data_IF_015631755757
#
_entry.id   IF_015631755757
#
_cell.length_a   1.000
_cell.length_b   1.000
_cell.length_c   1.000
_cell.angle_alpha   90.00
_cell.angle_beta   90.00
_cell.angle_gamma   90.00
#
_symmetry.space_group_name_H-M   'P 1'
#
loop_
_entity.id
_entity.type
_entity.pdbx_description
1 polymer ?
#
# COMPACT_ATOMS: atom_id res chain seq x y z
N UNK A 1 9.38 -35.50 0.67
CA UNK A 1 8.88 -34.48 1.74
C UNK A 1 8.10 -33.37 1.26
N UNK A 2 6.69 -33.75 1.32
CA UNK A 2 5.69 -32.77 1.06
C UNK A 2 5.78 -31.24 1.64
N UNK A 3 5.92 -30.51 0.79
CA UNK A 3 5.97 -29.14 1.44
C UNK A 3 4.89 -28.91 2.34
N UNK A 4 5.54 -28.44 3.50
CA UNK A 4 4.10 -27.79 4.48
C UNK A 4 3.91 -26.57 4.16
N UNK A 5 2.40 -26.62 4.47
CA UNK A 5 1.47 -25.47 3.93
C UNK A 5 2.08 -24.21 4.25
N UNK A 6 1.90 -23.18 3.70
CA UNK A 6 2.74 -21.81 3.79
C UNK A 6 2.15 -21.52 4.76
N UNK A 7 2.59 -20.85 5.68
CA UNK A 7 1.73 -20.16 7.25
C UNK A 7 1.57 -18.72 6.76
N UNK A 8 0.37 -18.08 7.82
CA UNK A 8 0.25 -16.75 7.19
C UNK A 8 1.31 -15.94 8.38
N UNK A 9 2.11 -15.79 7.62
CA UNK A 9 3.16 -14.31 8.56
C UNK A 9 2.57 -13.40 7.97
N UNK A 10 2.02 -12.37 9.13
CA UNK A 10 1.44 -11.38 9.11
C UNK A 10 2.31 -10.22 8.59
N UNK A 11 3.48 -9.78 8.56
CA UNK A 11 4.65 -8.93 8.00
C UNK A 11 5.07 -9.33 6.35
N UNK A 12 4.93 -10.53 6.55
CA UNK A 12 5.87 -10.68 4.69
C UNK A 12 3.91 -10.63 3.66
N UNK A 13 2.85 -10.82 4.38
CA UNK A 13 1.63 -10.93 4.01
C UNK A 13 0.93 -9.26 3.66
N UNK A 14 1.43 -8.65 4.67
CA UNK A 14 1.30 -7.19 4.83
C UNK A 14 2.05 -6.65 3.82
N UNK A 15 3.18 -6.93 3.51
CA UNK A 15 4.67 -6.74 2.78
C UNK A 15 3.99 -6.47 1.42
N UNK A 16 3.17 -7.77 0.98
CA UNK A 16 3.09 -8.28 -0.38
C UNK A 16 1.85 -7.63 -0.96
N UNK A 17 0.38 -6.99 -0.05
CA UNK A 17 -0.61 -6.61 -0.30
C UNK A 17 -0.05 -4.85 -0.09
N UNK A 18 1.02 -4.02 0.56
CA UNK A 18 0.91 -2.96 0.44
C UNK A 18 1.98 -2.78 -0.94
N UNK A 19 2.64 -3.94 -1.62
CA UNK A 19 3.70 -4.25 -3.02
C UNK A 19 1.90 -3.63 -4.20
N UNK A 20 1.81 -4.84 -3.84
CA UNK A 20 0.04 -4.75 -4.97
C UNK A 20 -0.47 -3.89 -4.97
N UNK A 21 -0.88 -3.38 -3.59
CA UNK A 21 -1.44 -2.16 -3.69
C UNK A 21 -1.20 -1.31 -4.36
N UNK A 22 0.06 -0.32 -4.58
CA UNK A 22 1.40 0.67 -5.20
C UNK A 22 1.31 0.49 -7.00
N UNK A 23 1.57 -1.18 -7.01
CA UNK A 23 1.33 -1.39 -8.11
C UNK A 23 0.20 -1.41 -9.05
N UNK A 24 -1.53 -1.65 -8.43
CA UNK A 24 -2.71 -1.45 -8.92
C UNK A 24 -2.21 -0.02 -8.75
N UNK A 25 -1.90 1.03 -8.01
CA UNK A 25 -2.40 2.32 -8.04
C UNK A 25 -1.68 2.82 -9.41
N UNK A 26 -0.46 2.61 -9.73
CA UNK A 26 0.42 3.04 -10.64
C UNK A 26 -0.02 2.68 -12.06
N UNK A 27 -0.36 0.90 -12.11
CA UNK A 27 -1.37 0.57 -13.13
C UNK A 27 -2.25 0.92 -13.52
N UNK A 28 -2.95 1.22 -12.54
CA UNK A 28 -4.76 1.62 -12.44
C UNK A 28 -5.26 0.02 -12.88
N UNK A 29 -4.48 -1.05 -12.59
CA UNK A 29 -5.06 -2.34 -12.42
C UNK A 29 -5.35 -3.05 -10.91
N UNK A 30 -6.52 -3.43 -11.20
CA UNK A 30 -6.81 -4.27 -9.45
C UNK A 30 -6.39 -5.62 -9.53
N UNK A 31 -6.17 -6.24 -10.96
CA UNK A 31 -5.30 -7.91 -11.06
C UNK A 31 -4.53 -8.30 -10.22
N UNK A 32 -3.29 -7.63 -9.90
CA UNK A 32 -2.21 -7.93 -9.27
C UNK A 32 -2.72 -7.99 -7.47
N UNK A 33 -3.38 -6.96 -7.31
CA UNK A 33 -3.97 -7.01 -5.85
C UNK A 33 -4.96 -8.33 -5.81
N UNK A 34 -5.65 -8.50 -6.69
CA UNK A 34 -6.85 -9.77 -6.40
C UNK A 34 -5.64 -10.75 -6.54
N UNK A 35 -4.92 -10.80 -7.31
CA UNK A 35 -3.92 -12.70 -7.59
C UNK A 35 -3.34 -12.52 -6.46
N UNK A 36 -2.78 -11.41 -5.67
CA UNK A 36 -1.87 -11.76 -4.31
C UNK A 36 -3.18 -11.74 -2.97
N UNK A 37 -4.50 -11.37 -2.96
CA UNK A 37 -5.09 -11.64 -2.46
C UNK A 37 -5.47 -13.26 -2.33
N UNK A 38 -5.75 -13.75 -3.80
CA UNK A 38 -6.15 -15.61 -3.94
C UNK A 38 -5.26 -16.41 -3.44
N UNK A 39 -3.90 -15.54 -3.72
CA UNK A 39 -2.77 -16.67 -3.35
C UNK A 39 -2.18 -16.41 -2.36
N UNK A 40 -2.29 -15.87 -1.29
CA UNK A 40 -2.27 -15.81 -0.18
C UNK A 40 -2.84 -16.95 1.13
N UNK A 41 -2.28 -17.90 1.88
CA UNK A 41 -2.43 -18.29 2.86
C UNK A 41 -3.33 -17.79 3.84
N UNK A 42 -3.75 -18.41 4.57
CA UNK A 42 -4.36 -17.69 5.65
C UNK A 42 -5.96 -18.07 5.60
N UNK A 43 -6.77 -17.58 6.52
CA UNK A 43 -8.40 -17.51 6.12
C UNK A 43 -8.68 -15.78 5.94
N UNK A 44 -10.38 -16.02 5.58
CA UNK A 44 -10.04 -14.70 4.90
C UNK A 44 -10.17 -13.74 5.98
N UNK A 45 -10.74 -13.71 7.26
CA UNK A 45 -10.63 -12.77 8.34
C UNK A 45 -9.19 -12.20 8.54
N UNK A 46 -8.33 -12.95 8.39
CA UNK A 46 -6.73 -12.69 8.70
C UNK A 46 -6.30 -11.75 7.19
N UNK A 47 -6.88 -12.33 5.86
CA UNK A 47 -6.37 -12.04 5.10
C UNK A 47 -7.21 -10.49 4.76
N UNK A 48 -8.37 -10.33 4.89
CA UNK A 48 -9.21 -8.81 4.93
C UNK A 48 -8.27 -8.10 5.89
N UNK A 49 -8.05 -8.45 7.08
CA UNK A 49 -7.87 -7.56 8.20
C UNK A 49 -6.36 -6.92 8.04
N UNK A 50 -5.31 -7.79 7.20
CA UNK A 50 -4.08 -7.61 6.49
C UNK A 50 -4.40 -6.84 5.72
N UNK A 51 -5.34 -6.93 4.14
CA UNK A 51 -5.24 -6.01 3.40
C UNK A 51 -6.09 -4.65 3.82
N UNK A 52 -7.07 -4.72 4.78
CA UNK A 52 -7.12 -3.24 5.33
C UNK A 52 -6.18 -2.58 6.22
N UNK A 53 -5.26 -3.20 6.80
CA UNK A 53 -3.44 -2.44 7.44
C UNK A 53 -3.06 -1.75 6.17
N UNK A 54 -2.74 -2.89 5.34
CA UNK A 54 -1.78 -2.73 4.02
C UNK A 54 -2.67 -0.68 3.11
N UNK A 55 -3.79 -1.16 3.26
CA UNK A 55 -4.56 0.07 2.58
C UNK A 55 -4.42 1.13 3.80
N UNK A 56 -4.38 1.05 5.03
CA UNK A 56 -4.17 2.76 6.05
C UNK A 56 -2.53 2.59 5.40
N UNK A 57 -1.58 1.96 5.94
CA UNK A 57 -0.15 2.60 5.55
C UNK A 57 0.19 3.71 4.49
N UNK A 58 -0.75 2.33 3.28
CA UNK A 58 -0.75 3.14 2.01
C UNK A 58 -1.39 4.58 1.69
N UNK A 59 -2.46 4.87 2.29
CA UNK A 59 -3.24 6.10 2.56
C UNK A 59 -2.76 7.08 3.43
N UNK A 60 -1.89 6.55 4.50
CA UNK A 60 -1.11 7.37 5.48
C UNK A 60 0.18 7.93 4.33
N UNK A 61 0.93 7.55 3.69
CA UNK A 61 1.75 7.54 2.88
C UNK A 61 1.61 8.81 2.22
N UNK A 62 0.34 8.24 1.08
CA UNK A 62 -0.25 9.43 0.42
C UNK A 62 -0.67 10.80 0.89
N UNK A 63 -1.17 10.45 2.18
CA UNK A 63 -1.92 11.78 2.98
C UNK A 63 -0.10 12.91 3.07
N UNK A 64 0.61 12.01 3.67
CA UNK A 64 1.69 12.78 3.84
C UNK A 64 2.39 13.54 2.48
N UNK A 65 2.52 12.40 1.53
CA UNK A 65 2.88 13.22 -0.03
C UNK A 65 2.28 14.90 0.01
N UNK A 66 0.55 14.50 -0.51
CA UNK A 66 -0.11 15.42 -0.50
C UNK A 66 0.16 17.01 0.08
N UNK A 67 0.31 16.65 2.00
CA UNK A 67 0.68 17.66 2.67
C UNK A 67 2.05 18.28 2.19
N UNK A 68 2.99 17.25 1.82
CA UNK A 68 4.30 18.00 1.27
C UNK A 68 3.86 18.79 0.18
N UNK A 69 3.56 18.61 -0.94
CA UNK A 69 3.44 18.51 -1.93
C UNK A 69 2.91 20.48 -1.98
N UNK A 70 1.79 20.67 -0.99
CA UNK A 70 1.20 21.94 -0.51
C UNK A 70 2.23 22.95 0.31
N UNK A 71 2.98 21.80 0.87
CA UNK A 71 3.98 23.39 1.36
C UNK A 71 4.90 23.97 0.60
N UNK A 72 5.73 22.73 -0.24
CA UNK A 72 6.32 23.15 -1.65
C UNK A 72 5.95 24.15 -2.24
N UNK A 73 4.29 24.15 -2.27
CA UNK A 73 3.74 25.31 -3.21
C UNK A 73 3.79 26.79 -2.55
N UNK A 74 3.31 26.16 -1.43
CA UNK A 74 3.22 27.45 -1.06
C UNK A 74 4.33 28.46 -0.99
N UNK A 75 6.01 27.28 -0.34
CA UNK A 75 7.19 28.06 -0.56
C UNK A 75 7.40 28.39 -1.74
N UNK A 76 7.16 27.88 -2.69
CA UNK A 76 7.45 28.29 -3.80
C UNK A 76 7.22 29.41 -4.55
N UNK A 77 5.38 30.16 -4.03
CA UNK A 77 4.64 31.37 -4.25
C UNK A 77 5.95 32.33 -3.36
N UNK A 78 5.99 31.84 -2.35
CA UNK A 78 6.49 32.61 -0.87
C UNK A 78 7.94 33.22 -1.71
N UNK A 79 8.57 32.60 -2.47
CA UNK A 79 9.88 32.68 -2.73
C UNK A 79 9.45 34.15 -4.07
N UNK A 80 8.94 33.72 -4.87
CA UNK A 80 8.06 34.22 -6.19
C UNK A 80 7.59 35.87 -5.71
N UNK A 81 6.68 36.19 -4.73
CA UNK A 81 6.24 37.24 -4.15
C UNK A 81 7.74 38.09 -3.00
N UNK A 82 9.00 37.66 -3.15
CA UNK A 82 9.77 38.43 -2.06
C UNK A 82 11.20 38.66 -2.92
N UNK A 83 10.78 38.13 -4.02
CA UNK A 83 11.64 38.68 -5.09
C UNK A 83 11.27 40.18 -6.17
#
# INVERSE_FOLDING_TARGET
MSPSPPLFSLPEVRSWFTNSTRDTLISKNIMPLLSTFSQLAGNENEKNCTLDQAFRVILEDEIVYIQYLQILNILTILNIITQ
#
